data_IF_244765608576
#
_entry.id   IF_244765608576
#
_cell.length_a   1.000
_cell.length_b   1.000
_cell.length_c   1.000
_cell.angle_alpha   90.00
_cell.angle_beta   90.00
_cell.angle_gamma   90.00
#
_symmetry.space_group_name_H-M   'P 1'
#
loop_
_entity.id
_entity.type
_entity.pdbx_description
1 polymer ?
#
# COMPACT_ATOMS: atom_id res chain seq x y z
N UNK A 1 7.94 -7.62 27.32
CA UNK A 1 8.11 -6.37 27.81
C UNK A 1 7.83 -5.15 27.47
N UNK A 2 7.73 -4.02 28.00
CA UNK A 2 7.57 -2.42 27.27
C UNK A 2 8.83 -2.51 26.83
N UNK A 3 7.94 -1.49 25.66
CA UNK A 3 9.07 -1.48 24.22
C UNK A 3 10.00 0.07 24.86
N UNK A 4 11.29 0.14 25.04
CA UNK A 4 11.71 1.15 25.46
C UNK A 4 11.71 2.89 24.66
N UNK A 5 11.60 4.06 25.51
CA UNK A 5 10.90 5.13 24.39
C UNK A 5 12.09 5.02 23.52
N UNK A 6 13.15 4.79 23.39
CA UNK A 6 13.97 5.10 22.43
C UNK A 6 14.10 4.33 21.13
N UNK A 7 13.92 3.09 21.24
CA UNK A 7 13.69 2.16 20.06
C UNK A 7 13.56 2.21 18.99
N UNK A 8 13.01 3.58 18.66
CA UNK A 8 12.89 4.10 17.12
C UNK A 8 13.74 4.87 17.30
N UNK A 9 15.03 4.92 17.92
CA UNK A 9 16.14 5.90 17.90
C UNK A 9 15.69 7.63 17.80
N UNK A 10 14.37 7.95 17.93
CA UNK A 10 14.11 9.06 18.61
C UNK A 10 13.84 9.19 19.96
N UNK A 11 14.62 9.43 20.52
CA UNK A 11 14.42 9.98 22.78
C UNK A 11 14.44 11.57 22.64
N UNK A 12 14.70 12.76 21.73
CA UNK A 12 14.87 13.71 22.30
C UNK A 12 14.08 14.89 22.01
N UNK A 13 13.51 14.51 20.68
CA UNK A 13 12.49 15.43 19.83
C UNK A 13 13.44 16.38 18.83
N UNK A 14 14.34 15.96 18.15
CA UNK A 14 15.22 16.39 17.29
C UNK A 14 15.50 15.50 16.40
N UNK A 15 14.72 14.68 16.02
CA UNK A 15 14.63 14.09 14.89
C UNK A 15 13.23 14.17 13.80
N UNK A 16 12.11 14.05 14.42
CA UNK A 16 11.03 14.12 13.08
C UNK A 16 10.03 14.81 14.22
N UNK A 17 9.71 15.11 15.31
CA UNK A 17 8.81 15.33 16.31
C UNK A 17 7.45 14.99 16.28
N UNK A 18 7.49 13.80 15.88
CA UNK A 18 6.16 13.13 16.09
C UNK A 18 6.48 12.14 16.61
N UNK A 19 5.62 11.71 17.63
CA UNK A 19 5.61 10.88 18.82
C UNK A 19 4.70 10.25 18.67
N UNK A 20 4.20 8.75 19.03
CA UNK A 20 3.37 7.45 18.69
C UNK A 20 3.49 6.80 19.98
N UNK A 21 2.98 7.03 21.13
CA UNK A 21 2.39 6.05 22.33
C UNK A 21 3.58 6.57 23.07
N UNK A 22 4.07 7.89 22.97
CA UNK A 22 5.04 8.53 23.76
C UNK A 22 6.47 8.27 23.24
N UNK A 23 6.89 6.91 22.13
CA UNK A 23 8.01 6.97 21.40
C UNK A 23 7.82 8.30 19.87
N UNK A 24 9.38 8.79 19.96
CA UNK A 24 9.89 9.48 18.68
C UNK A 24 9.83 8.62 17.68
N UNK A 25 9.61 8.89 16.59
CA UNK A 25 9.20 8.08 15.59
C UNK A 25 10.82 8.20 14.72
N UNK A 26 11.07 7.13 14.26
CA UNK A 26 12.18 7.66 13.06
C UNK A 26 12.12 7.82 11.72
N UNK A 27 13.23 8.67 11.06
CA UNK A 27 13.02 9.15 10.18
C UNK A 27 12.56 8.10 9.02
N UNK A 28 13.06 6.93 9.20
CA UNK A 28 12.72 5.77 8.13
C UNK A 28 10.94 6.00 8.44
N UNK A 29 10.49 5.69 9.45
CA UNK A 29 9.58 5.17 10.07
C UNK A 29 8.61 6.78 9.42
N UNK A 30 9.17 7.32 9.28
CA UNK A 30 7.90 9.13 8.86
C UNK A 30 7.88 8.81 7.61
N UNK A 31 8.88 7.89 6.87
CA UNK A 31 9.24 7.69 5.41
C UNK A 31 7.90 7.31 4.67
N UNK A 32 8.19 6.01 5.81
CA UNK A 32 6.71 4.78 5.38
C UNK A 32 5.66 5.12 5.80
N UNK A 33 5.40 6.14 6.39
CA UNK A 33 4.27 6.83 6.62
C UNK A 33 3.28 8.10 5.44
N UNK A 34 4.76 8.79 4.97
CA UNK A 34 4.72 9.34 4.59
C UNK A 34 4.40 9.05 2.67
N UNK A 35 4.83 7.73 2.68
CA UNK A 35 4.35 6.26 1.66
C UNK A 35 2.85 6.40 1.71
N UNK A 36 2.27 5.89 3.40
CA UNK A 36 1.37 5.52 3.61
C UNK A 36 0.36 6.51 3.51
N UNK A 37 0.30 7.86 3.61
CA UNK A 37 -0.51 8.80 3.82
C UNK A 37 -0.75 9.89 2.45
N UNK A 38 0.21 9.53 1.39
CA UNK A 38 0.78 10.41 0.33
C UNK A 38 1.43 11.64 1.13
N UNK A 39 1.27 12.16 2.01
CA UNK A 39 1.56 13.13 2.80
C UNK A 39 2.73 13.05 4.27
N UNK A 40 3.58 13.59 4.40
CA UNK A 40 4.11 13.51 6.18
C UNK A 40 2.92 14.02 7.33
N UNK A 41 3.38 12.91 8.59
CA UNK A 41 2.23 13.26 9.15
C UNK A 41 2.63 14.37 10.06
N UNK A 42 1.87 15.23 10.44
CA UNK A 42 2.32 16.55 11.22
C UNK A 42 2.92 16.39 12.46
N UNK A 43 3.94 17.00 12.83
CA UNK A 43 4.40 17.03 14.20
C UNK A 43 3.50 17.18 15.31
N UNK A 44 3.87 16.19 16.34
CA UNK A 44 2.54 15.96 17.06
C UNK A 44 2.40 14.64 17.90
N UNK A 45 1.78 14.46 18.83
CA UNK A 45 1.30 13.59 19.97
C UNK A 45 0.35 12.75 19.16
N UNK A 46 0.81 11.32 18.76
CA UNK A 46 -0.40 10.64 18.83
C UNK A 46 -0.08 9.03 19.50
N UNK A 47 -1.32 8.82 19.46
CA UNK A 47 -1.83 7.18 20.39
C UNK A 47 -1.97 6.77 18.92
N UNK A 48 -1.55 5.14 18.76
CA UNK A 48 -1.83 3.76 18.28
C UNK A 48 -2.20 2.70 19.20
N UNK A 49 -2.73 2.00 19.03
CA UNK A 49 -3.67 1.06 19.90
C UNK A 49 -3.31 -0.17 18.67
N UNK A 50 -3.29 -1.60 19.55
CA UNK A 50 -2.76 -2.83 19.02
C UNK A 50 -3.16 -3.14 18.05
N UNK A 51 -5.18 -2.85 17.63
CA UNK A 51 -5.74 -3.15 16.17
C UNK A 51 -5.49 -1.66 15.64
N UNK A 52 -4.70 -1.37 15.42
CA UNK A 52 -4.00 -0.15 14.39
C UNK A 52 -4.84 1.05 14.42
N UNK A 53 -5.74 1.25 15.14
CA UNK A 53 -6.72 2.32 15.31
C UNK A 53 -5.46 3.54 15.60
N UNK A 54 -5.63 4.66 15.20
CA UNK A 54 -4.70 6.05 15.33
C UNK A 54 -5.74 7.49 15.62
N UNK A 55 -4.78 8.27 15.98
CA UNK A 55 -5.36 9.70 16.36
C UNK A 55 -4.50 10.21 17.51
N UNK A 56 -4.59 11.90 17.52
CA UNK A 56 -4.01 12.38 18.24
C UNK A 56 -4.26 12.34 19.52
N UNK A 57 -3.56 12.63 20.42
CA UNK A 57 -3.68 12.11 22.35
C UNK A 57 -4.06 12.76 22.30
N UNK A 58 -5.40 12.73 22.92
CA UNK A 58 -6.77 13.56 23.96
C UNK A 58 -7.87 13.34 22.77
N UNK A 59 -7.86 12.88 21.46
CA UNK A 59 -8.75 12.63 20.54
C UNK A 59 -9.39 12.01 20.03
N UNK A 60 -10.18 11.64 19.29
CA UNK A 60 -10.79 10.30 18.95
C UNK A 60 -10.42 9.61 17.63
N UNK A 61 -10.49 8.60 17.70
CA UNK A 61 -9.95 8.05 16.49
C UNK A 61 -10.23 8.38 15.35
N UNK A 62 -9.24 8.61 14.61
CA UNK A 62 -9.22 9.44 13.33
C UNK A 62 -9.11 8.33 12.10
N UNK A 63 -8.67 7.17 12.38
CA UNK A 63 -8.37 6.01 11.23
C UNK A 63 -7.91 4.43 11.67
N UNK A 64 -7.61 3.95 10.80
CA UNK A 64 -6.94 2.51 11.02
C UNK A 64 -5.81 2.46 10.13
N UNK A 65 -4.83 2.42 10.73
CA UNK A 65 -3.54 2.01 9.63
C UNK A 65 -3.21 0.72 8.69
N UNK A 66 -3.35 -0.54 9.63
CA UNK A 66 -3.73 -1.25 9.13
C UNK A 66 -4.66 -1.89 8.04
N UNK A 67 -6.25 -0.72 7.98
CA UNK A 67 -7.40 -0.68 6.90
C UNK A 67 -6.44 0.12 5.67
N UNK A 68 -5.27 0.96 6.17
CA UNK A 68 -4.91 2.02 5.24
C UNK A 68 -4.16 0.97 4.24
N UNK A 69 -3.27 0.18 5.38
CA UNK A 69 -2.14 -0.38 4.33
C UNK A 69 -2.73 -1.36 3.09
N UNK A 70 -3.94 -2.16 3.87
CA UNK A 70 -4.75 -3.06 2.90
C UNK A 70 -5.61 -3.05 1.95
N UNK A 71 -6.40 -1.52 1.81
CA UNK A 71 -6.83 -1.01 0.87
C UNK A 71 -5.59 -0.35 -0.53
N UNK A 72 -4.19 0.46 -0.01
CA UNK A 72 -3.15 -0.36 -0.79
C UNK A 72 -2.49 -1.41 -1.55
N UNK A 73 -2.79 -2.45 -0.79
CA UNK A 73 -2.34 -3.33 -1.34
C UNK A 73 -3.46 -3.71 -2.29
N UNK A 74 -5.02 -3.88 -1.90
CA UNK A 74 -5.72 -4.09 -2.97
C UNK A 74 -5.68 -3.34 -4.59
N UNK A 75 -4.96 -2.37 -4.47
CA UNK A 75 -5.06 -1.60 -5.50
C UNK A 75 -3.44 -1.93 -6.56
N UNK A 76 -2.82 -2.86 -5.63
CA UNK A 76 -1.73 -3.11 -6.45
C UNK A 76 -1.80 -4.80 -7.28
N UNK A 77 -2.94 -5.14 -7.08
CA UNK A 77 -3.05 -6.35 -7.52
C UNK A 77 -2.94 -6.24 -8.81
N UNK A 78 -2.34 -7.96 -9.19
CA UNK A 78 -2.50 -8.10 -10.77
C UNK A 78 -4.12 -8.67 -11.10
N UNK A 79 -4.37 -8.25 -12.17
CA UNK A 79 -5.54 -8.43 -12.80
C UNK A 79 -5.13 -9.50 -13.76
N UNK A 80 -5.93 -10.57 -13.67
CA UNK A 80 -5.54 -11.69 -15.08
C UNK A 80 -7.34 -11.98 -15.18
N UNK A 81 -7.44 -12.23 -16.62
CA UNK A 81 -8.59 -12.38 -17.18
C UNK A 81 -8.42 -13.09 -18.46
N UNK A 82 -9.16 -14.64 -18.41
CA UNK A 82 -9.11 -15.41 -19.52
C UNK A 82 -10.65 -16.00 -20.50
N UNK A 83 -10.90 -15.29 -21.30
CA UNK A 83 -11.56 -16.03 -22.25
C UNK A 83 -11.74 -17.50 -22.96
N UNK A 84 -12.23 -18.37 -21.84
CA UNK A 84 -12.32 -19.43 -23.04
C UNK A 84 -12.81 -19.78 -24.41
N UNK A 85 -13.82 -19.09 -24.39
CA UNK A 85 -14.60 -19.06 -25.52
C UNK A 85 -13.70 -18.44 -26.74
N UNK A 86 -13.09 -17.29 -26.84
CA UNK A 86 -12.58 -16.55 -27.21
C UNK A 86 -10.84 -16.67 -27.34
N UNK A 87 -10.76 -17.81 -27.04
CA UNK A 87 -9.40 -18.00 -26.65
C UNK A 87 -8.31 -17.12 -26.30
N UNK A 88 -8.84 -16.02 -25.43
CA UNK A 88 -8.46 -14.95 -25.21
C UNK A 88 -7.68 -14.80 -23.99
N UNK A 89 -6.74 -14.01 -23.23
CA UNK A 89 -6.48 -13.37 -21.85
C UNK A 89 -6.03 -12.17 -21.63
N UNK A 90 -6.14 -11.80 -21.14
CA UNK A 90 -5.75 -10.26 -20.78
C UNK A 90 -5.15 -10.15 -19.29
N UNK A 91 -3.99 -9.65 -19.16
CA UNK A 91 -3.10 -9.65 -17.85
C UNK A 91 -2.61 -7.84 -17.48
N UNK A 92 -2.91 -7.50 -16.48
CA UNK A 92 -2.75 -6.27 -16.00
C UNK A 92 -1.81 -6.48 -14.80
N UNK A 93 -0.11 -6.04 -14.69
CA UNK A 93 0.22 -6.12 -13.17
C UNK A 93 1.52 -4.62 -13.23
N UNK A 94 1.09 -4.29 -12.11
CA UNK A 94 3.06 -3.29 -12.42
C UNK A 94 2.90 -2.42 -13.48
N UNK A 95 1.72 -1.54 -13.75
CA UNK A 95 1.91 -0.53 -14.95
C UNK A 95 1.92 -1.38 -15.95
N UNK A 96 2.20 -2.62 -16.35
CA UNK A 96 2.16 -3.20 -17.70
C UNK A 96 0.47 -3.77 -18.03
N UNK A 97 0.30 -3.59 -19.51
CA UNK A 97 -1.27 -4.65 -19.47
C UNK A 97 -0.39 -5.28 -20.79
N UNK A 98 -0.81 -6.89 -20.64
CA UNK A 98 -0.69 -7.85 -21.82
C UNK A 98 -2.02 -8.26 -22.22
N UNK A 99 -2.17 -8.02 -23.63
CA UNK A 99 -3.46 -8.74 -23.97
C UNK A 99 -2.98 -10.07 -25.55
N UNK A 100 -3.45 -11.11 -25.08
CA UNK A 100 -2.83 -12.16 -25.89
C UNK A 100 -4.21 -12.68 -26.41
N UNK A 101 -4.65 -13.10 -27.99
CA UNK A 101 -5.88 -13.77 -28.33
C UNK A 101 -5.44 -14.30 -29.73
N UNK A 102 -7.04 -14.96 -30.00
CA UNK A 102 -6.92 -15.34 -31.37
C UNK A 102 -7.77 -14.36 -32.42
N UNK A 103 -6.99 -14.30 -33.37
CA UNK A 103 -7.82 -12.75 -34.38
C UNK A 103 -9.06 -13.53 -35.15
N UNK A 104 -9.02 -14.79 -35.18
CA UNK A 104 -10.67 -15.39 -35.26
C UNK A 104 -11.36 -16.41 -34.29
N UNK A 105 -11.75 -16.05 -32.92
CA UNK A 105 -12.30 -16.83 -32.01
C UNK A 105 -12.55 -18.10 -32.64
N UNK A 106 -13.43 -18.05 -33.55
CA UNK A 106 -14.39 -19.44 -34.27
C UNK A 106 -13.37 -20.50 -35.03
N UNK A 107 -11.74 -19.83 -35.24
CA UNK A 107 -10.93 -21.00 -35.84
C UNK A 107 -10.03 -21.80 -35.28
N UNK A 108 -9.77 -22.62 -34.63
CA UNK A 108 -9.01 -22.95 -33.87
C UNK A 108 -8.00 -23.15 -33.99
N UNK A 109 -6.98 -22.75 -35.37
CA UNK A 109 -5.89 -22.91 -36.37
C UNK A 109 -5.66 -21.76 -36.34
N UNK A 110 -6.13 -20.31 -35.96
CA UNK A 110 -6.07 -19.39 -35.93
C UNK A 110 -5.18 -18.53 -35.68
N UNK A 111 -4.24 -17.43 -36.11
CA UNK A 111 -3.07 -16.83 -35.85
C UNK A 111 -3.73 -16.33 -34.35
N UNK A 112 -2.18 -15.99 -33.81
CA UNK A 112 -2.50 -14.90 -32.73
C UNK A 112 -2.26 -13.43 -32.37
N UNK A 113 -2.57 -12.87 -31.54
CA UNK A 113 -2.25 -11.45 -31.88
C UNK A 113 -1.82 -11.33 -30.19
N UNK A 114 -0.24 -10.75 -30.09
CA UNK A 114 0.01 -10.36 -28.74
C UNK A 114 0.28 -8.69 -28.44
N UNK A 115 -0.02 -7.88 -27.52
CA UNK A 115 0.14 -6.68 -27.25
C UNK A 115 0.58 -6.74 -26.16
N UNK A 116 2.14 -6.01 -25.82
CA UNK A 116 2.32 -5.77 -24.20
C UNK A 116 2.83 -4.16 -24.06
N UNK A 117 1.72 -3.91 -23.42
CA UNK A 117 2.36 -2.00 -23.10
C UNK A 117 2.97 -1.87 -21.45
N UNK A 118 4.00 -1.17 -21.21
CA UNK A 118 4.44 -0.87 -20.44
C UNK A 118 4.63 0.68 -20.57
#
# INVERSE_FOLDING_TARGET
>A
GRVPANASGGGSGRLTGIFVNGRELHPLDVRGLTQLFGQAPWPGRWWVDGRGDFGPEGGGRYGNLVALVQSRQRSRGSYYRSDRASHSSVFVGSGCTAVSGRTSPSDSSSSYSYYVGC
#
